data_IF_216459648574
#
_entry.id   IF_216459648574
#
_cell.length_a   1.000
_cell.length_b   1.000
_cell.length_c   1.000
_cell.angle_alpha   90.00
_cell.angle_beta   90.00
_cell.angle_gamma   90.00
#
_symmetry.space_group_name_H-M   'P 1'
#
loop_
_entity.id
_entity.type
_entity.pdbx_description
1 polymer ?
#
# COMPACT_ATOMS: atom_id res chain seq x y z
N UNK A 1 -17.24 -4.37 8.14
CA UNK A 1 -16.43 -5.10 7.67
C UNK A 1 -14.93 -4.42 6.90
N UNK A 2 -15.25 -3.68 6.59
CA UNK A 2 -14.04 -2.51 6.07
C UNK A 2 -13.06 -2.40 6.86
N UNK A 3 -13.22 -2.48 7.90
CA UNK A 3 -12.14 -2.24 9.09
C UNK A 3 -11.38 -3.42 9.34
N UNK A 4 -11.60 -4.33 9.27
CA UNK A 4 -10.92 -5.82 9.59
C UNK A 4 -10.21 -5.73 8.16
N UNK A 5 -10.25 -5.78 7.03
CA UNK A 5 -9.10 -5.91 6.04
C UNK A 5 -8.09 -4.98 6.08
N UNK A 6 -8.50 -3.75 6.38
CA UNK A 6 -7.32 -2.54 6.66
C UNK A 6 -6.52 -2.59 7.96
N UNK A 7 -6.92 -2.95 8.90
CA UNK A 7 -6.13 -3.74 10.11
C UNK A 7 -5.33 -4.69 9.87
N UNK A 8 -5.38 -5.66 9.14
CA UNK A 8 -4.31 -7.05 8.51
C UNK A 8 -3.32 -6.51 7.46
N UNK A 9 -4.29 -5.33 6.79
CA UNK A 9 -3.29 -4.61 5.43
C UNK A 9 -2.11 -3.70 6.36
N UNK A 10 -2.61 -2.67 7.14
CA UNK A 10 -1.55 -1.93 7.89
C UNK A 10 -0.82 -2.41 9.09
N UNK A 11 -0.78 -3.65 9.71
CA UNK A 11 -0.19 -4.61 9.99
C UNK A 11 1.45 -5.27 10.01
N UNK A 12 0.94 -4.98 8.40
CA UNK A 12 2.11 -5.80 7.47
C UNK A 12 3.07 -4.81 7.26
N UNK A 13 2.87 -3.33 7.24
CA UNK A 13 4.06 -2.30 7.60
C UNK A 13 4.54 -2.36 8.82
N UNK A 14 3.55 -2.45 9.64
CA UNK A 14 3.93 -1.84 11.30
C UNK A 14 5.56 -3.14 11.68
N UNK A 15 4.94 -4.35 11.30
CA UNK A 15 5.74 -5.45 10.89
C UNK A 15 7.56 -5.15 10.30
N UNK A 16 7.26 -4.71 9.67
CA UNK A 16 8.07 -4.70 8.70
C UNK A 16 9.47 -3.41 9.49
N UNK A 17 8.47 -2.30 9.82
CA UNK A 17 8.88 -1.38 10.42
C UNK A 17 9.24 -1.62 11.89
N UNK A 18 9.16 -2.86 12.44
CA UNK A 18 9.29 -3.05 14.28
C UNK A 18 10.66 -4.05 13.42
N UNK A 19 10.56 -5.32 12.42
CA UNK A 19 11.86 -5.61 12.20
C UNK A 19 12.71 -4.75 11.52
N UNK A 20 12.89 -4.07 10.96
CA UNK A 20 13.87 -3.41 10.21
C UNK A 20 14.46 -2.76 11.78
N UNK A 21 13.94 -2.02 12.72
CA UNK A 21 14.70 -1.59 14.35
C UNK A 21 15.16 -2.19 15.09
N UNK A 22 14.64 -3.78 14.95
CA UNK A 22 15.39 -4.43 15.80
C UNK A 22 16.24 -5.12 15.42
N UNK A 23 17.42 -5.08 16.47
CA UNK A 23 18.72 -5.27 16.59
C UNK A 23 18.96 -6.62 16.61
N UNK A 24 18.93 -7.74 15.41
CA UNK A 24 18.71 -9.30 15.63
C UNK A 24 19.60 -9.77 14.69
N UNK A 25 19.62 -11.38 15.12
CA UNK A 25 20.56 -12.72 14.15
C UNK A 25 19.84 -12.52 12.62
N UNK A 26 20.84 -12.20 11.77
CA UNK A 26 20.62 -12.38 10.39
C UNK A 26 19.36 -12.98 9.66
N UNK A 27 19.47 -14.19 9.69
CA UNK A 27 19.14 -15.11 9.43
C UNK A 27 17.44 -15.24 9.77
N UNK A 28 17.30 -15.67 10.78
CA UNK A 28 15.70 -15.75 11.20
C UNK A 28 14.83 -14.20 11.00
N UNK A 29 15.54 -13.20 10.41
CA UNK A 29 14.71 -11.42 10.21
C UNK A 29 14.80 -11.99 9.04
N UNK A 30 15.50 -12.28 7.92
CA UNK A 30 15.57 -12.44 6.73
C UNK A 30 14.06 -13.16 6.19
N UNK A 31 13.96 -14.57 6.59
CA UNK A 31 12.90 -14.65 6.09
C UNK A 31 11.71 -14.96 6.80
N UNK A 32 11.32 -13.94 7.71
CA UNK A 32 10.11 -13.23 8.12
C UNK A 32 9.97 -12.15 7.45
N UNK A 33 10.82 -11.09 6.72
CA UNK A 33 11.16 -10.20 5.56
C UNK A 33 10.58 -10.74 4.32
N UNK A 34 11.06 -11.88 3.76
CA UNK A 34 10.55 -12.60 2.75
C UNK A 34 9.39 -12.70 2.76
N UNK A 35 8.59 -13.16 3.71
CA UNK A 35 7.30 -13.48 4.12
C UNK A 35 6.29 -12.09 3.66
N UNK A 36 6.55 -11.34 4.63
CA UNK A 36 6.39 -10.04 4.24
C UNK A 36 6.09 -9.52 3.07
N UNK A 37 7.17 -9.35 3.00
CA UNK A 37 6.98 -9.06 1.15
C UNK A 37 6.38 -9.53 0.12
N UNK A 38 6.14 -11.49 0.31
CA UNK A 38 5.55 -12.31 0.06
C UNK A 38 3.89 -11.39 0.27
N UNK A 39 3.77 -11.39 1.23
CA UNK A 39 2.20 -10.97 1.78
C UNK A 39 1.96 -9.27 1.00
N UNK A 40 2.99 -8.88 0.64
CA UNK A 40 2.96 -7.10 0.46
C UNK A 40 2.59 -7.17 -1.13
N UNK A 41 3.35 -8.06 -1.76
CA UNK A 41 3.50 -8.19 -3.29
C UNK A 41 1.97 -8.28 -4.10
N UNK A 42 1.16 -8.65 -3.10
CA UNK A 42 -0.30 -9.10 -4.05
C UNK A 42 -0.83 -7.39 -4.12
N UNK A 43 -0.93 -6.62 -3.44
CA UNK A 43 -0.64 -5.28 -3.65
C UNK A 43 0.03 -4.62 -4.31
N UNK A 44 1.10 -5.04 -4.87
CA UNK A 44 2.89 -4.03 -5.42
C UNK A 44 2.02 -4.11 -6.90
N UNK A 45 2.06 -2.85 -7.59
CA UNK A 45 1.52 -2.33 -9.08
C UNK A 45 2.80 -1.56 -9.56
N UNK A 46 3.22 -2.10 -10.88
CA UNK A 46 3.71 -0.56 -11.69
C UNK A 46 2.87 -0.65 -12.56
N UNK A 47 3.12 0.90 -13.27
CA UNK A 47 1.96 1.81 -13.61
C UNK A 47 3.48 2.53 -14.83
N UNK A 48 3.16 2.43 -16.10
CA UNK A 48 4.17 3.29 -16.98
C UNK A 48 3.06 4.57 -16.70
N UNK A 49 3.79 5.62 -17.98
CA UNK A 49 3.50 7.06 -18.25
C UNK A 49 2.02 7.13 -18.16
N UNK A 50 1.51 6.40 -19.13
CA UNK A 50 -0.11 6.89 -19.72
C UNK A 50 -0.98 6.79 -18.67
N UNK A 51 -0.48 5.70 -17.44
CA UNK A 51 -1.81 5.42 -16.02
C UNK A 51 -1.35 7.11 -15.81
N UNK A 52 -0.19 7.15 -15.37
CA UNK A 52 0.09 8.60 -14.19
C UNK A 52 -0.90 9.58 -15.08
N UNK A 53 -0.46 9.60 -16.55
CA UNK A 53 -1.00 10.70 -17.17
C UNK A 53 -2.80 10.73 -17.04
N UNK A 54 -3.29 9.86 -16.82
CA UNK A 54 -4.66 9.80 -17.07
C UNK A 54 -5.21 9.92 -15.36
N UNK A 55 -4.18 9.37 -14.58
CA UNK A 55 -5.23 9.22 -13.10
C UNK A 55 -4.21 9.95 -11.91
N UNK A 56 -2.74 10.72 -12.52
CA UNK A 56 -2.43 11.91 -11.60
C UNK A 56 -2.92 13.18 -12.68
N UNK A 57 -3.76 13.87 -12.12
CA UNK A 57 -3.68 15.67 -12.41
C UNK A 57 -2.85 16.04 -12.02
N UNK A 58 -2.11 17.32 -12.87
CA UNK A 58 -1.06 17.99 -12.66
C UNK A 58 -1.97 19.40 -11.69
N UNK A 59 -1.26 19.78 -10.62
CA UNK A 59 -1.95 20.60 -10.43
C UNK A 59 -0.42 21.88 -9.46
N UNK A 60 -0.43 22.65 -10.62
CA UNK A 60 0.88 23.63 -10.65
C UNK A 60 1.71 22.72 -11.07
N UNK A 61 2.91 22.65 -9.87
CA UNK A 61 3.95 21.98 -10.52
C UNK A 61 3.72 20.77 -9.58
N UNK A 62 2.88 19.94 -9.55
CA UNK A 62 3.05 18.71 -8.46
C UNK A 62 1.86 17.80 -8.88
N UNK A 63 2.12 16.05 -9.15
CA UNK A 63 1.31 15.34 -9.62
C UNK A 63 0.39 15.24 -8.69
N UNK A 64 -0.80 14.95 -8.37
CA UNK A 64 -2.12 14.44 -7.89
C UNK A 64 -1.66 13.16 -7.33
N UNK A 65 -1.49 12.46 -6.42
CA UNK A 65 -1.38 10.97 -5.77
C UNK A 65 -2.66 10.19 -5.44
N UNK A 66 -3.71 9.58 -6.26
CA UNK A 66 -4.46 8.64 -6.25
C UNK A 66 -4.43 8.31 -5.06
N UNK A 67 -6.07 8.41 -4.44
CA UNK A 67 -6.09 7.75 -3.62
C UNK A 67 -6.20 6.03 -3.51
N UNK A 68 -6.19 5.28 -4.20
CA UNK A 68 -5.94 3.73 -4.50
C UNK A 68 -4.71 3.48 -4.10
N UNK A 69 -3.43 4.81 -3.98
CA UNK A 69 -2.13 4.65 -3.64
C UNK A 69 -2.12 4.50 -1.85
N UNK A 70 -1.62 3.61 -1.43
CA UNK A 70 -1.18 3.59 0.22
C UNK A 70 0.07 4.22 0.29
N UNK A 71 1.53 3.25 -0.48
CA UNK A 71 2.69 4.15 -0.38
C UNK A 71 2.88 4.02 -1.47
N UNK A 72 4.02 4.82 -1.92
CA UNK A 72 4.81 4.96 -2.95
C UNK A 72 6.14 4.11 -2.97
N UNK A 73 6.41 3.01 -3.82
CA UNK A 73 7.94 2.47 -3.34
C UNK A 73 8.79 3.22 -4.25
N UNK A 74 8.86 3.20 -5.77
CA UNK A 74 9.75 3.34 -6.42
C UNK A 74 9.44 4.29 -8.13
N UNK A 75 9.55 5.67 -8.28
CA UNK A 75 9.23 6.52 -9.40
C UNK A 75 10.64 6.65 -9.99
N UNK A 76 10.86 6.03 -11.68
CA UNK A 76 11.59 6.02 -12.34
C UNK A 76 11.02 7.15 -13.65
N UNK A 77 12.34 8.14 -14.60
CA UNK A 77 12.17 8.62 -15.26
C UNK A 77 13.07 8.37 -16.19
N UNK A 78 13.01 7.15 -17.32
CA UNK A 78 13.24 6.62 -18.28
C UNK A 78 14.34 5.65 -17.01
N UNK A 79 15.82 5.51 -17.41
CA UNK A 79 16.63 4.63 -16.32
C UNK A 79 17.12 5.02 -15.27
N UNK A 80 16.80 6.33 -14.72
CA UNK A 80 16.73 6.90 -13.80
C UNK A 80 15.89 6.55 -12.52
N UNK A 81 16.23 6.17 -11.18
CA UNK A 81 14.85 6.40 -10.24
C UNK A 81 15.38 7.86 -9.13
N UNK A 82 14.18 8.24 -9.29
CA UNK A 82 13.88 9.55 -8.60
C UNK A 82 14.26 9.23 -6.89
N UNK A 83 15.33 10.43 -6.71
CA UNK A 83 15.68 10.10 -5.21
C UNK A 83 14.02 11.08 -4.66
N UNK A 84 13.75 10.24 -3.59
CA UNK A 84 12.33 10.89 -2.88
C UNK A 84 13.11 11.52 -1.36
N UNK A 85 13.05 12.76 -1.43
CA UNK A 85 13.82 13.46 -0.23
C UNK A 85 12.77 14.27 0.91
N UNK A 86 13.26 14.44 1.44
CA UNK A 86 11.89 15.54 2.50
C UNK A 86 12.19 16.78 1.71
N UNK A 87 11.73 17.96 2.06
CA UNK A 87 10.95 18.98 1.27
C UNK A 87 12.35 20.33 1.80
N UNK A 88 13.14 20.33 2.81
CA UNK A 88 14.22 21.30 2.96
C UNK A 88 15.48 20.46 2.81
N UNK A 89 15.65 18.65 2.39
CA UNK A 89 17.04 18.43 1.36
C UNK A 89 16.63 18.85 0.43
N UNK A 90 15.66 18.66 -0.81
CA UNK A 90 15.02 18.63 -1.83
C UNK A 90 15.37 20.56 -2.12
N UNK A 91 15.07 21.26 -1.11
CA UNK A 91 15.75 22.39 -1.49
C UNK A 91 17.13 22.72 -0.82
N UNK A 92 17.78 22.55 -0.63
CA UNK A 92 18.82 22.26 -0.15
C UNK A 92 19.96 21.86 -1.72
N UNK A 93 19.26 20.52 -2.00
CA UNK A 93 19.99 19.86 -3.40
C UNK A 93 19.75 21.05 -4.36
N UNK A 94 18.30 21.45 -4.90
CA UNK A 94 17.85 22.25 -5.77
C UNK A 94 19.19 23.49 -5.89
N UNK A 95 19.14 23.69 -4.70
CA UNK A 95 20.40 25.21 -4.56
C UNK A 95 21.76 25.15 -4.67
N UNK A 96 22.31 23.86 -4.91
CA UNK A 96 23.70 23.51 -4.67
C UNK A 96 24.19 23.06 -5.81
N UNK A 97 24.98 23.48 -6.77
CA UNK A 97 25.56 23.06 -8.24
C UNK A 97 26.05 21.65 -8.34
N UNK A 98 26.59 21.33 -7.43
CA UNK A 98 26.90 20.13 -7.20
C UNK A 98 25.98 18.46 -6.96
N UNK A 99 24.63 19.46 -6.27
CA UNK A 99 23.76 17.98 -6.53
C UNK A 99 22.62 18.54 -6.83
N UNK A 100 22.51 19.66 -7.69
CA UNK A 100 21.20 20.33 -8.51
C UNK A 100 20.62 18.82 -9.22
N UNK A 101 18.82 18.71 -9.17
CA UNK A 101 18.45 17.65 -9.78
C UNK A 101 19.39 17.80 -11.62
N UNK A 102 19.20 16.69 -12.37
CA UNK A 102 19.50 16.20 -13.64
C UNK A 102 18.69 14.79 -14.13
N UNK A 103 18.50 15.05 -15.31
CA UNK A 103 18.22 13.84 -16.01
C UNK A 103 18.49 12.32 -15.37
N UNK A 104 20.17 12.13 -15.14
CA UNK A 104 20.63 10.72 -14.93
C UNK A 104 20.20 10.99 -13.27
N UNK A 105 20.02 11.93 -12.66
CA UNK A 105 19.85 12.07 -11.08
C UNK A 105 18.56 12.83 -10.81
N UNK A 106 17.26 12.68 -11.01
CA UNK A 106 16.15 13.28 -10.92
C UNK A 106 15.91 13.05 -9.49
N UNK A 107 15.50 14.03 -8.37
CA UNK A 107 15.28 14.26 -7.08
C UNK A 107 13.60 14.64 -7.13
N UNK A 108 12.87 14.30 -5.88
CA UNK A 108 11.65 14.60 -5.65
C UNK A 108 11.13 14.40 -4.45
N UNK A 109 10.09 14.93 -3.88
CA UNK A 109 9.45 15.28 -2.61
C UNK A 109 7.84 15.23 -2.97
N UNK A 110 7.32 14.85 -1.39
CA UNK A 110 6.18 14.49 -1.32
C UNK A 110 5.51 15.85 -0.27
N UNK A 111 4.44 16.85 -0.27
CA UNK A 111 3.57 17.45 0.13
C UNK A 111 2.06 16.71 0.45
N UNK A 112 1.80 16.44 1.58
CA UNK A 112 0.23 16.20 1.17
C UNK A 112 -0.42 14.86 0.69
N UNK A 113 -0.61 15.53 -0.81
CA UNK A 113 -1.02 14.51 -1.46
C UNK A 113 -0.79 14.69 -3.30
N UNK A 114 0.52 15.63 -3.09
CA UNK A 114 1.55 15.39 -3.95
C UNK A 114 3.01 15.38 -4.38
N UNK A 115 2.86 14.65 -5.45
CA UNK A 115 4.65 14.28 -5.98
C UNK A 115 4.73 15.36 -6.31
N UNK A 116 6.42 15.79 -6.16
CA UNK A 116 6.97 17.40 -6.55
C UNK A 116 8.24 16.23 -7.26
N UNK A 117 8.57 16.29 -8.41
CA UNK A 117 9.98 16.03 -8.80
C UNK A 117 10.97 17.11 -9.86
N UNK A 118 11.65 17.36 -9.74
CA UNK A 118 12.73 18.17 -9.63
C UNK A 118 13.80 17.79 -10.82
N UNK A 119 13.86 18.53 -12.09
CA UNK A 119 14.61 18.00 -13.38
C UNK A 119 14.64 19.64 -13.77
N UNK A 120 16.13 20.04 -14.14
CA UNK A 120 16.15 21.05 -14.56
C UNK A 120 16.16 20.52 -16.08
N UNK A 121 14.86 21.25 -16.92
CA UNK A 121 14.91 21.07 -18.12
C UNK A 121 13.95 20.22 -18.69
N UNK A 122 13.16 19.42 -17.71
CA UNK A 122 11.87 18.57 -18.56
C UNK A 122 10.66 19.59 -17.84
N UNK A 123 9.87 20.02 -19.36
CA UNK A 123 8.73 20.63 -19.47
C UNK A 123 7.40 19.23 -19.70
N UNK A 124 7.15 19.19 -18.70
CA UNK A 124 6.28 17.67 -18.24
C UNK A 124 4.98 17.85 -19.75
N UNK A 125 4.78 19.26 -20.34
CA UNK A 125 3.75 19.46 -21.74
C UNK A 125 4.68 19.54 -23.04
N UNK A 126 5.72 19.44 -22.53
CA UNK A 126 6.39 18.87 -24.20
C UNK A 126 6.15 17.43 -24.73
N UNK A 127 4.88 17.26 -25.85
CA UNK A 127 5.03 15.93 -26.11
C UNK A 127 5.75 15.01 -26.85
N UNK A 128 6.09 14.02 -26.02
CA UNK A 128 7.23 13.38 -26.65
C UNK A 128 8.06 13.04 -25.51
N UNK A 129 8.31 13.57 -24.18
CA UNK A 129 9.32 13.40 -22.95
C UNK A 129 8.47 12.57 -21.67
N UNK A 130 7.38 12.64 -21.17
CA UNK A 130 6.41 11.97 -20.63
C UNK A 130 6.56 10.20 -20.33
N UNK A 131 6.28 9.98 -21.69
CA UNK A 131 6.74 8.49 -21.73
C UNK A 131 7.34 7.23 -21.37
N UNK A 132 8.75 8.56 -20.50
CA UNK A 132 9.30 7.52 -19.87
C UNK A 132 8.90 6.88 -18.04
N UNK A 133 8.05 7.89 -17.66
CA UNK A 133 8.22 7.56 -16.69
C UNK A 133 6.76 6.90 -15.85
N UNK A 134 7.80 5.92 -15.30
CA UNK A 134 6.87 4.29 -13.77
C UNK A 134 6.65 5.11 -12.80
N UNK A 135 5.60 4.49 -12.07
CA UNK A 135 5.17 4.22 -10.49
C UNK A 135 5.22 2.68 -10.27
N UNK A 136 6.20 2.29 -9.07
CA UNK A 136 6.05 1.24 -8.87
C UNK A 136 5.28 1.73 -7.12
N UNK A 137 4.19 0.96 -6.87
CA UNK A 137 3.37 1.73 -5.95
C UNK A 137 2.61 0.23 -4.87
N UNK A 138 2.60 0.43 -3.71
CA UNK A 138 1.26 -0.52 -2.82
C UNK A 138 0.03 0.14 -2.99
N UNK A 139 -1.07 -0.45 -3.72
CA UNK A 139 -2.45 -0.20 -3.69
C UNK A 139 -2.91 -0.47 -2.30
N UNK A 140 -4.04 0.28 -2.30
CA UNK A 140 -4.87 -0.15 -1.15
C UNK A 140 -5.48 -1.35 -1.67
N UNK A 141 -5.89 -2.07 -0.71
CA UNK A 141 -7.14 -3.93 -1.18
C UNK A 141 -8.26 -3.11 -1.38
N UNK A 142 -9.24 -3.33 -1.88
CA UNK A 142 -10.20 -3.62 -2.61
C UNK A 142 -11.60 -3.38 -1.76
N UNK A 143 -12.40 -2.18 -1.33
CA UNK A 143 -13.76 -2.93 -0.66
C UNK A 143 -14.19 -4.56 -0.92
N UNK A 144 -14.15 -4.68 0.18
CA UNK A 144 -14.78 -6.23 0.24
C UNK A 144 -16.48 -5.93 0.15
N UNK A 145 -17.16 -6.36 -0.66
CA UNK A 145 -18.50 -6.31 -0.83
C UNK A 145 -19.39 -7.94 -1.25
N UNK A 146 -20.65 -8.14 -0.29
CA UNK A 146 -21.27 -9.23 -0.02
C UNK A 146 -22.51 -9.02 -0.54
N UNK A 147 -22.29 -9.20 -2.06
CA UNK A 147 -23.77 -8.58 -2.64
C UNK A 147 -24.61 -9.79 -3.15
N UNK A 148 -25.81 -9.79 -2.96
CA UNK A 148 -27.40 -10.51 -2.81
C UNK A 148 -28.06 -10.24 -3.45
N UNK A 149 -29.37 -11.06 -4.38
CA UNK A 149 -30.08 -10.76 -4.71
C UNK A 149 -31.86 -11.50 -4.56
N UNK A 150 -32.62 -10.46 -3.78
CA UNK A 150 -33.55 -11.37 -3.68
C UNK A 150 -34.44 -11.88 -4.46
N UNK A 151 -35.00 -13.41 -4.41
CA UNK A 151 -35.87 -14.40 -4.56
C UNK A 151 -36.55 -14.45 -3.98
N UNK A 152 -37.88 -14.74 -4.32
CA UNK A 152 -38.79 -14.57 -3.24
C UNK A 152 -38.60 -14.58 -1.96
N UNK A 153 -38.12 -13.65 -1.78
CA UNK A 153 -38.10 -12.46 -0.55
C UNK A 153 -37.06 -13.54 0.62
N UNK A 154 -36.23 -14.24 0.18
CA UNK A 154 -34.97 -14.51 0.24
C UNK A 154 -33.30 -14.05 -0.38
N UNK A 155 -32.65 -13.83 0.27
CA UNK A 155 -31.35 -13.12 -0.21
C UNK A 155 -30.52 -13.94 -0.17
N UNK A 156 -30.53 -14.07 -1.75
CA UNK A 156 -29.60 -15.02 -2.47
C UNK A 156 -28.14 -14.53 -2.72
N UNK A 157 -27.00 -15.19 -2.78
CA UNK A 157 -25.79 -14.73 -2.83
C UNK A 157 -25.63 -14.96 -4.37
N UNK A 158 -24.62 -13.36 -4.42
CA UNK A 158 -24.64 -13.14 -6.25
C UNK A 158 -22.64 -12.75 -6.21
N UNK A 159 -22.35 -14.35 -6.85
CA UNK A 159 -21.07 -14.14 -7.01
C UNK A 159 -20.57 -13.27 -8.25
N UNK A 160 -21.39 -12.43 -9.38
CA UNK A 160 -20.55 -11.91 -10.12
C UNK A 160 -20.27 -10.67 -10.02
N UNK A 161 -21.36 -9.60 -8.73
CA UNK A 161 -21.19 -8.68 -8.16
C UNK A 161 -19.98 -8.49 -6.65
N UNK A 162 -20.19 -9.67 -5.82
CA UNK A 162 -19.47 -9.58 -5.04
C UNK A 162 -17.77 -9.65 -5.26
N UNK A 163 -17.39 -8.92 -4.20
CA UNK A 163 -15.91 -8.98 -3.91
C UNK A 163 -15.33 -9.73 -2.82
N UNK A 164 -14.39 -10.26 -3.17
CA UNK A 164 -13.86 -11.03 -2.12
C UNK A 164 -12.69 -10.65 -1.12
N UNK A 165 -11.73 -11.26 -0.29
CA UNK A 165 -11.15 -10.34 0.62
C UNK A 165 -9.71 -10.72 -0.64
N UNK A 166 -9.11 -9.93 -0.61
CA UNK A 166 -7.43 -9.59 -1.04
C UNK A 166 -6.64 -9.69 -0.30
N UNK A 167 -6.56 -10.85 0.01
CA UNK A 167 -5.23 -10.94 1.02
C UNK A 167 -4.10 -12.28 1.21
N UNK A 168 -3.42 -12.81 1.47
CA UNK A 168 -2.52 -13.62 0.87
C UNK A 168 -3.22 -14.57 2.00
N UNK A 169 -3.48 -15.98 1.32
CA UNK A 169 -4.35 -17.42 1.69
C UNK A 169 -3.56 -17.52 3.66
N UNK A 170 -2.82 -17.48 3.80
CA UNK A 170 -1.98 -17.36 5.38
C UNK A 170 -2.46 -16.75 6.41
N UNK A 171 -3.48 -15.30 5.88
CA UNK A 171 -4.44 -14.40 6.84
C UNK A 171 -5.47 -14.56 7.00
N UNK A 172 -6.28 -15.84 6.38
CA UNK A 172 -7.53 -16.44 6.17
C UNK A 172 -7.62 -16.64 7.99
N UNK A 173 -7.14 -18.01 8.01
CA UNK A 173 -7.65 -17.98 9.77
C UNK A 173 -7.72 -16.66 10.74
N UNK A 174 -6.93 -15.83 10.30
CA UNK A 174 -6.78 -14.66 11.37
C UNK A 174 -8.37 -13.72 11.04
N UNK A 175 -7.95 -13.48 9.96
CA UNK A 175 -9.32 -12.69 9.57
C UNK A 175 -10.53 -13.34 9.99
N UNK A 176 -10.85 -14.69 9.80
CA UNK A 176 -11.74 -15.24 10.53
C UNK A 176 -12.51 -14.85 11.88
N UNK A 177 -11.03 -14.96 12.74
CA UNK A 177 -11.42 -14.54 14.62
C UNK A 177 -11.31 -12.99 14.69
N UNK A 178 -10.65 -12.09 13.69
CA UNK A 178 -11.31 -10.73 13.87
C UNK A 178 -12.70 -10.49 13.45
N UNK A 179 -13.28 -11.13 12.49
CA UNK A 179 -14.80 -10.90 11.90
C UNK A 179 -15.67 -12.02 13.32
N UNK A 180 -15.12 -12.92 13.70
CA UNK A 180 -16.07 -13.21 14.66
C UNK A 180 -15.94 -12.25 15.85
N UNK A 181 -14.60 -12.00 16.43
CA UNK A 181 -14.77 -10.96 17.21
C UNK A 181 -15.87 -9.53 17.46
N UNK A 182 -15.73 -9.22 15.99
CA UNK A 182 -16.51 -7.83 15.45
C UNK A 182 -17.74 -8.20 15.89
N UNK A 183 -18.44 -9.25 14.86
CA UNK A 183 -19.38 -9.89 15.19
C UNK A 183 -20.18 -9.99 16.95
N UNK A 184 -18.85 -10.74 17.85
CA UNK A 184 -19.21 -10.66 18.53
C UNK A 184 -19.79 -9.40 19.53
N UNK A 185 -18.93 -8.68 19.21
CA UNK A 185 -18.86 -7.31 20.35
C UNK A 185 -20.35 -6.53 19.63
N UNK A 186 -20.86 -6.72 18.08
CA UNK A 186 -22.31 -6.30 17.37
C UNK A 186 -23.54 -6.81 18.17
N UNK A 187 -23.34 -8.28 18.25
CA UNK A 187 -24.29 -8.97 18.98
C UNK A 187 -24.25 -8.77 20.12
N UNK A 188 -23.21 -7.98 21.01
CA UNK A 188 -23.67 -8.35 22.94
C UNK A 188 -23.21 -9.81 23.14
N UNK A 189 -23.20 -10.23 22.56
CA UNK A 189 -22.28 -12.09 22.90
C UNK A 189 -21.13 -12.13 23.22
N UNK A 190 -20.72 -11.76 24.51
CA UNK A 190 -19.52 -11.49 25.18
C UNK A 190 -18.80 -13.16 25.38
N UNK A 191 -19.19 -14.30 24.78
CA UNK A 191 -18.80 -15.52 24.54
C UNK A 191 -18.13 -15.40 23.39
N UNK A 192 -18.69 -15.38 22.29
CA UNK A 192 -18.13 -15.17 21.26
C UNK A 192 -16.81 -13.89 20.89
N UNK A 193 -17.16 -13.31 21.57
CA UNK A 193 -15.68 -12.36 21.76
C UNK A 193 -14.74 -12.59 22.30
N UNK A 194 -14.58 -13.68 23.86
CA UNK A 194 -13.94 -13.97 24.32
C UNK A 194 -13.08 -14.72 23.26
N UNK A 195 -13.79 -16.12 22.83
CA UNK A 195 -13.24 -17.25 21.88
C UNK A 195 -12.55 -16.41 21.06
N UNK A 196 -13.02 -15.42 20.29
CA UNK A 196 -12.33 -14.71 19.20
C UNK A 196 -11.16 -14.31 19.84
N UNK A 197 -11.32 -13.66 20.73
CA UNK A 197 -10.37 -13.34 21.70
C UNK A 197 -8.86 -14.14 21.88
N UNK A 198 -9.24 -14.98 21.99
CA UNK A 198 -8.35 -16.54 22.62
C UNK A 198 -8.03 -17.33 21.37
N UNK A 199 -8.54 -17.40 20.14
CA UNK A 199 -7.78 -18.13 19.02
C UNK A 199 -6.91 -16.88 18.54
N UNK A 200 -7.36 -15.40 18.40
CA UNK A 200 -6.63 -14.67 18.21
C UNK A 200 -4.89 -14.77 18.84
N UNK A 201 -5.18 -14.80 20.03
CA UNK A 201 -3.83 -14.72 20.86
C UNK A 201 -2.89 -15.89 20.88
N UNK A 202 -3.78 -17.02 20.68
CA UNK A 202 -2.91 -18.52 20.61
C UNK A 202 -2.36 -18.12 19.29
N UNK A 203 -2.98 -17.71 17.81
CA UNK A 203 -2.04 -17.74 16.62
C UNK A 203 -1.56 -17.05 16.32
N UNK A 204 -1.73 -15.69 16.99
CA UNK A 204 0.23 -15.22 16.99
C UNK A 204 0.67 -15.25 17.95
N UNK A 205 0.63 -16.35 18.99
CA UNK A 205 2.04 -17.14 19.71
C UNK A 205 2.54 -18.29 18.84
N UNK A 206 1.86 -18.61 18.11
CA UNK A 206 2.31 -19.41 17.15
C UNK A 206 3.09 -19.10 16.16
N UNK A 207 2.97 -18.26 15.22
CA UNK A 207 3.55 -17.21 14.13
C UNK A 207 4.97 -16.56 15.12
N UNK A 208 5.50 -16.52 16.34
CA UNK A 208 6.34 -15.93 17.07
C UNK A 208 7.21 -17.15 17.35
N UNK A 209 6.62 -18.74 17.10
CA UNK A 209 7.92 -19.55 17.08
C UNK A 209 8.73 -19.81 16.50
#
# INVERSE_FOLDING_TARGET
>A
MAVSIDTVFERYFYDIDQFNKAPGNINEYSELLEILDEKISIFEVERGNNWMTNNMTLSGNGMLIPNEIYRIGTVRIGKAQVEILNSKDFDAARSSAMTAPSLNRPIGYIIGKYLYVGINQIDYNTPGEPERMNIRYVRRPDKVEWAYVVVNDKPLYNANISKDFELHQAEETELVYKILKLAGINLKAQEIVQVGQTLEAEQVQQEKQ
#
